data_IF_690844638464
#
_entry.id   IF_690844638464
#
_cell.length_a   1.000
_cell.length_b   1.000
_cell.length_c   1.000
_cell.angle_alpha   90.00
_cell.angle_beta   90.00
_cell.angle_gamma   90.00
#
_symmetry.space_group_name_H-M   'P 1'
#
loop_
_entity.id
_entity.type
_entity.pdbx_description
1 polymer ?
#
# COMPACT_ATOMS: atom_id res chain seq x y z
N UNK A 1 -6.28 -1.44 -10.64
CA UNK A 1 -5.18 -0.73 -11.00
C UNK A 1 -5.03 0.35 -12.82
N UNK A 2 -6.41 0.43 -13.49
CA UNK A 2 -6.99 1.33 -14.27
C UNK A 2 -6.19 2.51 -14.02
N UNK A 3 -6.29 3.58 -12.67
CA UNK A 3 -5.72 4.39 -12.04
C UNK A 3 -4.29 4.53 -12.42
N UNK A 4 -3.35 3.38 -12.05
CA UNK A 4 -1.81 3.23 -12.09
C UNK A 4 -1.58 3.34 -13.82
N UNK A 5 -2.36 2.43 -14.45
CA UNK A 5 -2.27 2.19 -15.75
C UNK A 5 -2.36 3.52 -16.78
N UNK A 6 -3.24 4.38 -16.39
CA UNK A 6 -3.58 5.69 -16.73
C UNK A 6 -2.30 6.72 -16.73
N UNK A 7 -1.95 6.49 -15.59
CA UNK A 7 -0.75 7.64 -15.30
C UNK A 7 0.46 7.36 -15.44
N UNK A 8 1.09 6.21 -16.37
CA UNK A 8 1.91 5.50 -16.03
C UNK A 8 2.87 6.48 -17.34
N UNK A 9 2.46 7.29 -18.32
CA UNK A 9 2.63 8.46 -19.73
C UNK A 9 3.34 9.56 -18.57
N UNK A 10 2.60 10.03 -17.12
CA UNK A 10 3.06 10.72 -16.34
C UNK A 10 4.14 10.43 -15.81
N UNK A 11 4.35 8.74 -14.87
CA UNK A 11 5.12 8.73 -14.19
C UNK A 11 6.68 8.51 -14.96
N UNK A 12 6.38 8.34 -16.18
CA UNK A 12 7.85 8.10 -17.10
C UNK A 12 8.40 9.35 -17.36
N UNK A 13 7.93 10.53 -17.42
CA UNK A 13 8.31 11.57 -17.13
C UNK A 13 8.74 12.37 -15.94
N UNK A 14 8.23 11.78 -14.80
CA UNK A 14 8.39 12.21 -13.61
C UNK A 14 10.14 12.19 -13.32
N UNK A 15 10.86 13.16 -12.48
CA UNK A 15 11.91 12.48 -11.73
C UNK A 15 11.88 11.82 -10.73
N UNK A 16 11.80 11.59 -10.04
CA UNK A 16 10.98 10.42 -9.20
C UNK A 16 10.15 9.58 -9.22
N UNK A 17 9.51 8.84 -10.17
CA UNK A 17 8.63 8.01 -10.14
C UNK A 17 8.32 6.27 -9.32
N UNK A 18 7.16 6.99 -8.50
CA UNK A 18 6.91 6.62 -7.43
C UNK A 18 5.40 6.09 -7.46
N UNK A 19 4.85 5.08 -7.01
CA UNK A 19 3.47 4.77 -6.85
C UNK A 19 3.29 4.17 -5.39
N UNK A 20 2.69 4.59 -4.52
CA UNK A 20 2.52 4.11 -3.24
C UNK A 20 1.13 3.44 -3.06
N UNK A 21 0.45 2.47 -3.01
CA UNK A 21 -0.77 1.54 -2.77
C UNK A 21 -0.71 1.34 -0.65
N UNK A 22 -1.66 2.19 -0.90
CA UNK A 22 -2.02 2.29 0.88
C UNK A 22 -3.20 1.06 0.97
N UNK A 23 -3.24 -0.08 2.11
CA UNK A 23 -3.79 -1.44 1.67
C UNK A 23 -3.46 -2.06 3.05
N UNK A 24 -3.23 -3.28 2.96
CA UNK A 24 -3.08 -4.23 4.02
C UNK A 24 -1.66 -5.44 3.43
N UNK A 25 -0.85 -4.68 3.34
CA UNK A 25 0.09 -5.46 2.21
C UNK A 25 1.15 -5.92 3.81
N UNK A 26 1.62 -7.19 3.73
CA UNK A 26 1.81 -8.33 4.17
C UNK A 26 0.54 -9.01 5.03
N UNK A 27 -0.73 -8.94 4.64
CA UNK A 27 -1.83 -9.76 5.09
C UNK A 27 -2.39 -10.45 3.64
N UNK A 28 -1.31 -10.57 2.36
CA UNK A 28 -1.79 -11.75 1.34
C UNK A 28 -2.27 -12.92 2.18
N UNK A 29 -2.69 -13.52 1.25
CA UNK A 29 -3.65 -14.85 1.34
C UNK A 29 -3.75 -15.85 -0.05
N UNK A 30 -4.01 -16.85 -0.07
CA UNK A 30 -3.98 -17.47 -1.18
C UNK A 30 -5.05 -17.39 -1.92
N UNK A 31 -5.34 -17.00 -3.00
CA UNK A 31 -6.81 -17.18 -3.97
C UNK A 31 -6.95 -18.32 -4.20
N UNK A 32 -8.47 -18.47 -4.16
CA UNK A 32 -8.91 -19.85 -4.43
C UNK A 32 -9.20 -19.23 -6.40
N UNK A 33 -8.16 -20.02 -7.31
CA UNK A 33 -8.84 -19.99 -8.65
C UNK A 33 -10.72 -20.08 -9.41
N UNK A 34 -10.99 -21.19 -7.96
CA UNK A 34 -12.12 -21.41 -8.56
C UNK A 34 -13.52 -20.50 -7.63
N UNK A 35 -12.86 -19.29 -7.18
CA UNK A 35 -13.68 -18.47 -6.39
C UNK A 35 -13.22 -16.90 -6.69
N UNK A 36 -12.88 -16.62 -7.70
CA UNK A 36 -12.13 -15.09 -8.39
C UNK A 36 -13.07 -14.33 -7.97
N UNK A 37 -14.45 -14.81 -8.65
CA UNK A 37 -15.84 -14.12 -7.73
C UNK A 37 -16.28 -13.70 -6.77
N UNK A 38 -15.39 -14.55 -5.50
CA UNK A 38 -16.06 -14.33 -4.37
C UNK A 38 -17.62 -14.93 -4.46
N UNK A 39 -18.33 -15.45 -5.11
CA UNK A 39 -19.59 -16.26 -5.13
C UNK A 39 -20.12 -17.28 -4.31
N UNK A 40 -19.04 -18.07 -4.45
CA UNK A 40 -19.18 -19.16 -3.50
C UNK A 40 -18.39 -19.26 -1.47
N UNK A 41 -18.09 -18.47 -1.55
CA UNK A 41 -17.59 -18.18 -0.41
C UNK A 41 -17.29 -16.64 0.30
N UNK A 42 -18.02 -15.66 -0.18
CA UNK A 42 -17.92 -14.37 0.18
C UNK A 42 -17.74 -14.48 2.08
N UNK A 43 -17.19 -12.99 1.94
CA UNK A 43 -17.27 -13.05 3.36
C UNK A 43 -15.85 -11.24 2.91
N UNK A 44 -16.62 -9.87 4.36
CA UNK A 44 -15.59 -9.25 4.27
C UNK A 44 -14.27 -9.01 4.43
N UNK A 45 -13.80 -10.30 5.03
CA UNK A 45 -12.41 -10.22 5.38
C UNK A 45 -11.85 -10.74 4.17
N UNK A 46 -12.80 -11.92 3.85
CA UNK A 46 -12.10 -12.58 2.27
C UNK A 46 -12.08 -12.16 1.27
N UNK A 47 -13.07 -10.81 1.02
CA UNK A 47 -12.66 -10.04 0.29
C UNK A 47 -11.73 -8.99 0.35
N UNK A 48 -11.58 -8.69 1.35
CA UNK A 48 -10.42 -7.94 1.70
C UNK A 48 -8.91 -8.71 1.65
N UNK A 49 -9.04 -9.82 1.96
CA UNK A 49 -7.66 -10.43 1.56
C UNK A 49 -6.97 -10.63 0.27
N UNK A 50 -8.50 -11.33 -0.56
CA UNK A 50 -8.03 -11.39 -2.07
C UNK A 50 -7.97 -9.66 -2.53
N UNK A 51 -8.89 -8.31 -1.96
CA UNK A 51 -7.99 -7.31 -2.50
C UNK A 51 -6.77 -6.47 -2.10
N UNK A 52 -6.16 -7.01 -1.41
CA UNK A 52 -4.97 -6.69 -0.77
C UNK A 52 -3.91 -8.19 -1.65
N UNK A 53 -4.39 -9.18 -1.74
CA UNK A 53 -3.32 -10.14 -2.35
C UNK A 53 -3.58 -9.65 -4.36
N UNK A 54 -4.15 -8.76 -4.93
CA UNK A 54 -4.23 -8.81 -6.18
C UNK A 54 -3.72 -7.49 -5.92
N UNK A 55 -3.91 -6.79 -5.11
CA UNK A 55 -2.84 -5.28 -5.40
C UNK A 55 -1.28 -5.82 -5.38
N UNK A 56 -1.05 -6.38 -4.19
CA UNK A 56 0.27 -7.23 -4.40
C UNK A 56 1.05 -7.65 -6.14
N UNK A 57 0.27 -8.63 -6.30
CA UNK A 57 0.54 -8.69 -7.29
C UNK A 57 0.36 -8.12 -8.63
N UNK A 58 -0.76 -7.27 -8.52
CA UNK A 58 -0.97 -6.20 -9.74
C UNK A 58 0.11 -5.16 -9.52
N UNK A 59 0.84 -5.29 -8.67
CA UNK A 59 2.30 -4.01 -8.39
C UNK A 59 3.28 -4.49 -8.73
N UNK A 60 3.48 -6.13 -8.42
CA UNK A 60 4.45 -6.71 -8.14
C UNK A 60 5.11 -6.64 -9.89
N UNK A 61 3.37 -6.94 -11.03
CA UNK A 61 3.54 -7.14 -12.37
C UNK A 61 3.74 -5.78 -13.04
N UNK A 62 3.52 -4.99 -12.46
CA UNK A 62 3.87 -3.67 -12.97
C UNK A 62 5.62 -3.27 -13.01
N UNK A 63 5.85 -3.70 -11.60
CA UNK A 63 7.64 -3.20 -11.01
C UNK A 63 8.13 -3.96 -12.29
N UNK A 64 7.91 -5.36 -12.67
CA UNK A 64 8.54 -6.20 -13.40
C UNK A 64 8.63 -5.48 -14.69
N UNK A 65 7.63 -4.62 -15.42
CA UNK A 65 7.14 -4.13 -16.92
C UNK A 65 7.69 -2.51 -16.88
N UNK A 66 8.18 -2.26 -15.51
CA UNK A 66 8.20 -0.51 -15.55
C UNK A 66 9.61 -0.75 -14.51
N UNK A 67 10.39 -1.24 -14.68
CA UNK A 67 12.06 -1.49 -13.80
C UNK A 67 12.28 0.23 -13.55
N UNK A 68 12.18 1.19 -14.41
CA UNK A 68 12.40 2.56 -13.58
C UNK A 68 11.26 3.17 -12.91
N UNK A 69 10.19 2.45 -12.49
CA UNK A 69 9.09 3.48 -11.69
C UNK A 69 9.16 2.59 -10.01
N UNK A 70 9.49 2.81 -8.89
CA UNK A 70 9.39 2.24 -7.56
C UNK A 70 7.78 2.24 -7.23
N UNK A 71 6.72 0.83 -7.33
CA UNK A 71 5.93 0.31 -7.05
C UNK A 71 5.82 -0.06 -5.49
N UNK A 72 4.89 0.23 -4.34
CA UNK A 72 4.91 -0.28 -3.04
C UNK A 72 3.72 -0.59 -2.46
N UNK A 73 3.45 -1.69 -1.78
CA UNK A 73 2.36 -2.05 -0.88
C UNK A 73 2.33 -1.73 0.49
N UNK A 74 1.68 -1.36 0.66
CA UNK A 74 2.14 -0.61 2.09
C UNK A 74 0.81 -0.41 3.09
N UNK A 75 1.23 -1.35 4.59
CA UNK A 75 0.23 -1.25 5.76
C UNK A 75 0.45 -0.38 6.25
N UNK A 76 -0.04 1.17 6.83
CA UNK A 76 0.38 1.37 7.99
C UNK A 76 -0.07 1.21 8.95
N UNK A 77 -0.72 0.08 9.60
CA UNK A 77 -1.63 0.08 10.38
C UNK A 77 -3.10 0.08 10.85
N UNK A 78 -3.54 0.29 11.94
CA UNK A 78 -5.26 0.88 12.18
C UNK A 78 -4.77 1.81 12.30
N UNK A 79 -5.44 3.01 11.02
CA UNK A 79 -5.53 4.66 12.02
C UNK A 79 -6.96 4.77 12.41
N UNK A 80 -7.43 5.67 13.19
CA UNK A 80 -8.59 5.89 13.86
C UNK A 80 -9.06 7.54 12.89
N UNK A 81 -9.50 6.45 11.94
CA UNK A 81 -9.95 7.51 11.28
C UNK A 81 -11.91 7.30 11.47
N UNK A 82 -12.38 8.32 10.68
CA UNK A 82 -13.85 8.50 10.49
C UNK A 82 -14.69 6.96 9.84
N UNK A 83 -14.01 6.35 9.11
CA UNK A 83 -14.34 5.07 8.22
C UNK A 83 -14.76 3.80 9.35
N UNK A 84 -14.58 3.74 10.48
CA UNK A 84 -14.85 2.70 10.77
C UNK A 84 -16.28 3.01 11.50
N UNK A 85 -17.03 4.12 11.65
CA UNK A 85 -17.92 5.07 11.88
C UNK A 85 -18.81 5.14 10.98
N UNK A 86 -18.18 5.21 9.52
CA UNK A 86 -18.94 5.11 8.78
C UNK A 86 -19.34 3.75 7.72
N UNK A 87 -18.54 2.89 7.90
CA UNK A 87 -18.30 1.70 7.47
C UNK A 87 -19.49 0.49 7.82
N UNK A 88 -19.67 1.04 9.47
CA UNK A 88 -20.34 -0.30 10.15
C UNK A 88 -21.87 0.89 10.65
N UNK A 89 -21.64 2.20 10.59
CA UNK A 89 -22.77 2.81 11.22
C UNK A 89 -22.99 2.78 12.76
N UNK A 90 -23.34 3.83 13.54
CA UNK A 90 -24.15 3.82 14.61
C UNK A 90 -22.99 3.42 15.68
N UNK A 91 -23.88 2.33 16.98
CA UNK A 91 -23.54 1.63 18.02
C UNK A 91 -22.26 0.99 17.70
N UNK A 92 -22.34 0.25 16.55
CA UNK A 92 -21.48 -0.73 16.37
C UNK A 92 -19.92 -0.28 15.62
N UNK A 93 -20.18 0.84 15.12
CA UNK A 93 -18.91 1.12 14.41
C UNK A 93 -17.97 2.21 15.49
N UNK A 94 -19.00 2.68 16.86
CA UNK A 94 -17.62 3.06 17.74
C UNK A 94 -17.56 1.93 18.72
N UNK A 95 -18.37 0.64 19.12
CA UNK A 95 -17.73 -0.37 19.58
C UNK A 95 -16.59 -0.86 19.17
N UNK A 96 -16.23 -1.05 17.53
CA UNK A 96 -15.61 -1.28 16.90
C UNK A 96 -14.17 -0.84 16.67
N UNK A 97 -14.54 0.78 17.15
CA UNK A 97 -13.43 1.66 16.89
C UNK A 97 -12.67 1.69 18.56
N UNK A 98 -13.57 1.65 19.70
CA UNK A 98 -12.64 1.62 21.08
C UNK A 98 -12.22 0.13 21.09
N UNK A 99 -12.47 -1.12 20.51
CA UNK A 99 -12.30 -2.33 20.54
C UNK A 99 -10.56 -2.28 20.19
N UNK A 100 -10.16 -1.27 18.84
CA UNK A 100 -9.36 -1.33 17.88
C UNK A 100 -8.24 -0.35 18.34
N UNK A 101 -8.69 0.71 19.16
CA UNK A 101 -7.71 1.89 19.69
C UNK A 101 -6.76 1.46 20.46
N UNK A 102 -6.03 0.63 21.07
CA UNK A 102 -5.00 -0.09 21.76
C UNK A 102 -4.28 -0.59 20.45
N UNK A 103 -4.82 -1.27 19.33
CA UNK A 103 -3.80 -1.64 18.16
C UNK A 103 -3.76 -0.11 17.09
N UNK A 104 -3.95 0.77 17.60
CA UNK A 104 -4.09 1.71 16.60
C UNK A 104 -2.54 2.67 16.79
N UNK A 105 -2.44 3.27 15.16
CA UNK A 105 -1.43 4.55 14.96
C UNK A 105 -1.56 5.53 15.21
N UNK A 106 -1.21 6.43 15.61
CA UNK A 106 -1.52 7.78 15.32
C UNK A 106 -1.70 8.49 13.98
N UNK A 107 -2.69 9.13 13.98
CA UNK A 107 -2.84 10.02 12.76
C UNK A 107 -1.64 10.71 12.47
N UNK A 108 -1.14 11.26 13.15
CA UNK A 108 0.58 12.05 12.73
C UNK A 108 1.79 11.23 12.67
N UNK A 109 1.75 10.21 12.96
CA UNK A 109 2.78 8.58 12.47
C UNK A 109 2.27 8.24 11.70
N UNK A 110 1.37 8.25 11.22
CA UNK A 110 1.08 7.16 10.00
C UNK A 110 1.01 8.30 8.67
N UNK A 111 0.85 9.74 9.13
CA UNK A 111 1.31 10.48 8.00
C UNK A 111 2.81 10.67 7.58
N UNK A 112 3.60 10.79 9.05
CA UNK A 112 5.05 10.92 8.66
C UNK A 112 5.80 9.51 7.88
N UNK A 113 5.12 8.10 8.16
CA UNK A 113 5.29 7.05 7.78
C UNK A 113 4.81 7.41 5.94
N UNK A 114 3.67 7.78 6.01
CA UNK A 114 3.44 7.76 4.34
C UNK A 114 4.38 9.23 3.55
N UNK A 115 4.87 9.81 4.36
CA UNK A 115 5.92 10.79 3.72
C UNK A 115 7.11 10.42 3.63
N UNK A 116 7.39 9.38 4.56
CA UNK A 116 8.79 8.44 4.18
C UNK A 116 8.57 7.47 3.21
N UNK A 117 7.61 7.41 2.95
CA UNK A 117 7.49 6.10 1.43
C UNK A 117 7.54 6.94 0.82
N UNK A 118 7.03 8.23 0.56
CA UNK A 118 6.63 8.77 -0.54
C UNK A 118 8.22 9.72 -1.10
N UNK A 119 9.23 9.80 -0.36
CA UNK A 119 10.18 10.75 -0.74
C UNK A 119 11.28 10.20 -0.13
N UNK A 120 11.00 9.05 0.53
CA UNK A 120 12.66 8.26 0.89
C UNK A 120 13.09 7.97 -0.55
N UNK A 121 15.03 7.82 -0.43
CA UNK A 121 15.54 7.40 -1.26
C UNK A 121 15.73 6.20 -0.95
N UNK A 122 15.43 5.20 0.32
CA UNK A 122 15.01 3.77 0.53
C UNK A 122 14.28 2.93 -0.23
N UNK A 123 13.50 3.71 -0.71
CA UNK A 123 12.21 3.13 -1.87
C UNK A 123 12.28 3.88 -3.44
N UNK A 124 13.51 3.66 -3.53
CA UNK A 124 14.01 4.26 -5.37
C UNK A 124 13.45 3.10 -5.78
N UNK A 125 13.53 3.47 -7.56
CA UNK A 125 13.54 2.07 -8.62
C UNK A 125 14.45 1.28 -8.49
N UNK A 126 14.08 0.03 -9.26
CA UNK A 126 15.45 -0.82 -9.70
C UNK A 126 16.42 -0.69 -10.47
N UNK A 127 16.30 0.64 -11.50
CA UNK A 127 16.75 1.32 -12.73
C UNK A 127 16.25 2.66 -12.05
N UNK A 128 17.39 3.18 -11.44
CA UNK A 128 17.59 4.68 -11.16
C UNK A 128 18.80 5.22 -11.83
N UNK A 129 18.55 6.41 -12.17
CA UNK A 129 19.69 6.66 -12.65
C UNK A 129 20.18 8.07 -11.67
N UNK A 130 21.17 8.19 -11.30
CA UNK A 130 22.06 8.54 -9.87
C UNK A 130 21.60 10.13 -9.61
N UNK A 131 20.90 11.11 -10.71
CA UNK A 131 20.57 12.55 -10.42
C UNK A 131 19.10 12.31 -9.82
N UNK A 132 18.58 10.87 -9.26
CA UNK A 132 17.04 10.83 -8.90
C UNK A 132 16.87 10.39 -7.94
N UNK A 133 18.08 10.29 -6.53
CA UNK A 133 17.63 9.77 -5.73
C UNK A 133 16.70 10.65 -4.85
N UNK A 134 15.78 10.21 -3.85
CA UNK A 134 14.20 10.85 -3.04
C UNK A 134 15.76 11.44 -1.60
N UNK A 135 14.74 11.57 -0.60
CA UNK A 135 15.17 12.49 0.54
C UNK A 135 16.72 11.21 1.23
N UNK A 136 18.04 11.42 1.17
CA UNK A 136 18.67 10.20 1.58
C UNK A 136 18.48 9.67 2.07
N UNK A 137 18.85 8.32 3.12
CA UNK A 137 18.62 7.39 4.26
C UNK A 137 19.76 8.09 5.45
N UNK A 138 19.31 8.25 6.77
CA UNK A 138 19.88 8.75 7.98
C UNK A 138 21.51 7.49 8.02
N UNK A 139 22.28 8.00 8.18
CA UNK A 139 23.40 7.09 8.09
C UNK A 139 23.33 5.69 9.06
N UNK A 140 23.49 4.57 8.45
CA UNK A 140 23.61 3.53 8.53
C UNK A 140 22.08 2.88 8.94
N UNK A 141 21.19 3.22 7.63
CA UNK A 141 19.75 2.66 7.80
C UNK A 141 19.99 2.18 6.12
N UNK A 142 19.50 1.09 6.08
CA UNK A 142 19.35 0.37 5.11
C UNK A 142 17.93 0.18 4.21
N UNK A 143 17.76 0.90 3.12
CA UNK A 143 16.40 0.84 2.17
C UNK A 143 16.28 -0.64 1.86
N UNK A 144 15.11 -1.21 2.18
CA UNK A 144 15.22 -2.36 1.36
C UNK A 144 13.96 -1.83 0.01
N UNK A 145 14.51 -2.08 -1.19
CA UNK A 145 13.83 -1.79 -2.50
C UNK A 145 12.58 -3.12 -2.16
N UNK A 146 12.86 -3.84 -2.02
CA UNK A 146 11.71 -4.86 -1.84
C UNK A 146 10.78 -4.93 -0.69
N UNK A 147 9.99 -4.06 -0.42
CA UNK A 147 8.58 -4.17 0.58
C UNK A 147 7.81 -4.93 0.05
N UNK A 148 7.32 -5.88 -0.27
CA UNK A 148 5.86 -6.64 -0.55
C UNK A 148 4.79 -5.91 -0.31
#
# INVERSE_FOLDING_TARGET
MRFITNLLPALKLSRTPRVASILAAGKETQISPDNLDLCKSYSFTTAGFYATTMTTLALSHLAAQHPSISFLHVFPGFVPTPIYTSAWGGIVGTIVSMLLWPFTVPLNQSGEWSLFVATSAGFRARECHEAHEGVPLVDGVIGSGDIF
#
